data_IF_984402464290
#
_entry.id   IF_984402464290
#
_cell.length_a   1.000
_cell.length_b   1.000
_cell.length_c   1.000
_cell.angle_alpha   90.00
_cell.angle_beta   90.00
_cell.angle_gamma   90.00
#
_symmetry.space_group_name_H-M   'P 1'
#
loop_
_entity.id
_entity.type
_entity.pdbx_description
1 polymer ?
#
# COMPACT_ATOMS: atom_id res chain seq x y z
N UNK A 1 49.62 -19.89 -40.97
CA UNK A 1 49.28 -20.84 -39.86
C UNK A 1 48.59 -19.84 -38.99
N UNK A 2 47.17 -19.58 -38.93
CA UNK A 2 46.33 -18.56 -38.18
C UNK A 2 46.23 -18.89 -37.35
N UNK A 3 46.75 -18.41 -35.91
CA UNK A 3 46.15 -18.71 -34.25
C UNK A 3 45.26 -17.80 -34.39
N UNK A 4 43.96 -18.93 -34.04
CA UNK A 4 42.65 -17.74 -33.47
C UNK A 4 42.60 -17.74 -32.28
N UNK A 5 42.17 -16.60 -31.52
CA UNK A 5 42.63 -16.01 -30.54
C UNK A 5 41.11 -16.35 -30.01
N UNK A 6 40.82 -17.48 -29.27
CA UNK A 6 39.48 -17.91 -28.80
C UNK A 6 39.16 -16.47 -27.34
N UNK A 7 38.60 -15.49 -27.46
CA UNK A 7 38.02 -14.55 -26.45
C UNK A 7 37.22 -15.33 -25.66
N UNK A 8 37.40 -15.80 -24.88
CA UNK A 8 36.33 -16.70 -23.66
C UNK A 8 35.86 -14.93 -22.64
N UNK A 9 34.45 -14.66 -23.70
CA UNK A 9 33.46 -13.75 -22.88
C UNK A 9 33.13 -15.12 -21.56
N UNK A 10 33.44 -14.43 -20.62
CA UNK A 10 32.88 -14.83 -18.84
C UNK A 10 32.16 -13.86 -19.09
N UNK A 11 30.04 -14.15 -19.23
CA UNK A 11 29.19 -13.17 -19.11
C UNK A 11 28.93 -14.08 -17.35
N UNK A 12 29.96 -13.07 -16.89
CA UNK A 12 29.46 -12.61 -15.56
C UNK A 12 28.08 -12.39 -15.49
N UNK A 13 27.05 -13.28 -15.46
CA UNK A 13 25.72 -12.35 -14.80
C UNK A 13 26.04 -12.60 -13.80
N UNK A 14 26.04 -10.79 -13.28
CA UNK A 14 25.81 -10.20 -12.15
C UNK A 14 24.56 -10.42 -11.88
N UNK A 15 23.91 -11.50 -11.03
CA UNK A 15 22.28 -11.85 -10.26
C UNK A 15 22.47 -10.53 -9.54
N UNK A 16 21.48 -9.34 -9.87
CA UNK A 16 21.06 -8.33 -9.46
C UNK A 16 20.31 -8.07 -8.81
N UNK A 17 20.54 -8.99 -7.13
CA UNK A 17 19.90 -8.85 -6.14
C UNK A 17 19.67 -7.58 -5.76
N UNK A 18 18.39 -6.90 -6.02
CA UNK A 18 18.01 -5.33 -5.83
C UNK A 18 18.13 -4.88 -4.46
N UNK A 19 18.35 -5.69 -3.87
CA UNK A 19 18.33 -5.78 -2.08
C UNK A 19 19.03 -7.06 -1.87
N UNK A 20 20.54 -6.35 -1.36
CA UNK A 20 21.32 -7.84 -0.60
C UNK A 20 21.20 -7.18 0.64
N UNK A 21 21.19 -8.98 1.52
CA UNK A 21 21.54 -8.46 2.89
C UNK A 21 22.18 -7.49 3.89
N UNK A 22 23.34 -7.23 3.35
CA UNK A 22 24.71 -6.44 3.72
C UNK A 22 24.01 -4.96 3.06
N UNK A 23 23.11 -4.22 2.01
CA UNK A 23 22.20 -3.49 1.84
C UNK A 23 21.54 -3.03 3.29
N UNK A 24 20.72 -3.97 3.09
CA UNK A 24 20.28 -3.74 4.69
C UNK A 24 20.70 -3.42 5.77
N UNK A 25 21.51 -4.70 5.73
CA UNK A 25 21.83 -4.19 7.62
C UNK A 25 22.37 -3.21 7.32
N UNK A 26 23.07 -1.96 6.26
CA UNK A 26 23.39 -1.03 6.54
C UNK A 26 22.41 0.29 6.25
N UNK A 27 21.64 -0.17 5.85
CA UNK A 27 20.45 0.84 5.98
C UNK A 27 20.14 0.84 7.67
N UNK A 28 19.90 -0.17 8.43
CA UNK A 28 19.39 -0.63 9.65
C UNK A 28 20.23 0.22 10.90
N UNK A 29 21.72 -0.07 10.17
CA UNK A 29 22.82 1.03 11.09
C UNK A 29 21.94 2.02 11.23
N UNK A 30 21.70 2.90 10.15
CA UNK A 30 21.58 3.94 10.06
C UNK A 30 20.51 5.10 11.09
N UNK A 31 19.55 3.66 11.55
CA UNK A 31 18.20 3.87 12.11
C UNK A 31 18.47 3.92 13.86
N UNK A 32 17.70 4.66 14.76
CA UNK A 32 17.90 4.63 16.10
C UNK A 32 16.99 3.88 15.97
N UNK A 33 16.71 2.55 16.15
CA UNK A 33 16.18 1.36 16.17
C UNK A 33 15.61 1.07 17.65
N UNK A 34 16.33 1.45 18.88
CA UNK A 34 15.55 1.59 19.98
C UNK A 34 13.95 2.91 19.99
N UNK A 35 14.02 3.31 19.42
CA UNK A 35 13.48 4.91 19.07
C UNK A 35 12.37 3.98 18.17
N UNK A 36 12.64 3.02 16.99
CA UNK A 36 11.57 2.75 15.85
C UNK A 36 10.82 1.37 16.53
N UNK A 37 11.32 0.74 17.53
CA UNK A 37 11.03 -0.26 18.31
C UNK A 37 9.80 0.22 19.46
N UNK A 38 10.21 1.32 20.26
CA UNK A 38 9.70 2.17 20.85
C UNK A 38 8.02 2.49 20.27
N UNK A 39 7.91 3.25 19.39
CA UNK A 39 6.74 3.48 18.46
C UNK A 39 6.06 2.24 17.84
N UNK A 40 6.48 1.18 17.69
CA UNK A 40 6.15 0.22 17.34
C UNK A 40 5.37 -0.30 18.55
N UNK A 41 5.73 -0.54 19.52
CA UNK A 41 5.55 -1.15 20.73
C UNK A 41 3.60 0.43 21.25
N UNK A 42 3.76 1.66 21.22
CA UNK A 42 3.29 2.59 21.40
C UNK A 42 2.44 2.19 20.60
N UNK A 43 1.91 2.06 18.87
CA UNK A 43 1.13 2.11 18.08
C UNK A 43 0.29 0.81 18.33
N UNK A 44 0.76 -0.05 18.43
CA UNK A 44 0.44 -1.32 18.35
C UNK A 44 -0.62 -1.13 19.70
N UNK A 45 -0.36 -0.42 21.07
CA UNK A 45 -1.14 -0.37 22.10
C UNK A 45 -2.08 0.50 21.74
N UNK A 46 -2.10 1.56 21.03
CA UNK A 46 -2.88 2.23 20.28
C UNK A 46 -4.27 0.90 19.55
N UNK A 47 -3.52 0.62 18.60
CA UNK A 47 -4.41 -0.46 17.66
C UNK A 47 -5.61 -1.45 18.77
N UNK A 48 -5.10 -1.48 19.85
CA UNK A 48 -5.87 -2.38 20.54
C UNK A 48 -6.80 -1.78 21.11
N UNK A 49 -6.29 -0.49 21.76
CA UNK A 49 -7.68 0.62 22.41
C UNK A 49 -8.67 0.83 21.90
N UNK A 50 -7.72 1.36 20.41
CA UNK A 50 -9.12 1.25 19.56
C UNK A 50 -10.03 0.56 18.83
N UNK A 51 -9.39 -1.24 18.81
CA UNK A 51 -10.05 -2.43 18.50
C UNK A 51 -11.45 -2.65 19.62
N UNK A 52 -11.03 -1.88 20.70
CA UNK A 52 -11.64 -2.17 21.60
C UNK A 52 -12.72 -1.13 21.89
N UNK A 53 -12.76 -0.13 21.40
CA UNK A 53 -13.18 1.27 21.51
C UNK A 53 -14.19 0.84 20.13
N UNK A 54 -14.48 0.29 19.17
CA UNK A 54 -15.17 -0.11 17.92
C UNK A 54 -16.08 -0.75 18.57
N UNK A 55 -15.35 -1.59 18.99
CA UNK A 55 -15.87 -3.32 19.47
C UNK A 55 -17.25 -2.73 20.44
N UNK A 56 -16.74 -1.98 21.23
CA UNK A 56 -17.85 -1.13 22.28
C UNK A 56 -18.92 -0.38 22.01
N UNK A 57 -18.26 0.30 20.68
CA UNK A 57 -19.28 1.37 19.81
C UNK A 57 -20.12 0.31 19.22
N UNK A 58 -20.10 -0.21 18.26
CA UNK A 58 -21.03 -1.38 17.55
C UNK A 58 -22.03 -2.30 18.06
N UNK A 59 -21.59 -2.61 19.77
CA UNK A 59 -21.93 -3.40 20.68
C UNK A 59 -23.95 -2.33 21.27
N UNK A 60 -23.36 -0.66 21.31
CA UNK A 60 -23.85 -0.10 21.35
C UNK A 60 -25.18 1.05 20.69
N UNK A 61 -24.67 0.24 19.19
CA UNK A 61 -24.85 0.77 18.17
C UNK A 61 -25.26 -0.18 17.43
N UNK A 62 -26.41 -0.65 17.16
CA UNK A 62 -27.26 -2.60 16.70
C UNK A 62 -27.30 -2.09 15.02
N UNK A 63 -26.87 -1.06 14.58
CA UNK A 63 -27.51 -0.19 13.18
C UNK A 63 -26.24 -0.02 12.75
N UNK A 64 -25.47 0.23 13.11
CA UNK A 64 -23.93 0.41 12.81
C UNK A 64 -23.31 -1.11 12.33
N UNK A 65 -23.08 -1.13 11.17
CA UNK A 65 -22.00 -2.31 10.11
C UNK A 65 -20.72 -2.28 10.75
N UNK A 66 -19.89 -3.35 11.18
CA UNK A 66 -18.42 -3.34 11.53
C UNK A 66 -17.67 -3.21 9.94
N UNK A 67 -18.40 -4.28 8.88
CA UNK A 67 -17.98 -4.44 7.80
C UNK A 67 -19.10 -4.79 6.80
N UNK A 68 -19.30 -4.27 5.22
CA UNK A 68 -20.09 -4.21 4.25
C UNK A 68 -20.13 -4.24 3.06
N UNK A 69 -20.50 -4.46 1.96
CA UNK A 69 -20.67 -4.16 0.84
C UNK A 69 -21.76 -3.78 0.46
N UNK A 70 -21.67 -2.32 -0.48
CA UNK A 70 -22.71 -1.34 -0.82
C UNK A 70 -22.16 -0.95 -2.04
N UNK A 71 -23.15 -0.66 -3.45
CA UNK A 71 -23.04 -0.34 -4.42
C UNK A 71 -21.54 -0.64 -5.41
N UNK A 72 -21.20 -1.77 -4.93
CA UNK A 72 -20.07 -2.21 -5.22
C UNK A 72 -18.57 -2.06 -4.70
N UNK A 73 -18.97 -0.84 -3.95
CA UNK A 73 -17.90 -1.21 -2.74
C UNK A 73 -17.13 -1.76 -1.41
N UNK A 74 -16.44 -2.02 -0.82
CA UNK A 74 -15.89 -2.31 0.52
C UNK A 74 -16.13 -1.46 1.68
N UNK A 75 -16.80 -1.45 2.51
CA UNK A 75 -16.18 -0.59 3.99
C UNK A 75 -16.34 -1.05 4.93
N UNK A 76 -14.96 -0.83 5.65
CA UNK A 76 -14.77 -1.23 7.41
C UNK A 76 -14.71 -0.38 7.89
N UNK A 77 -15.76 -0.50 9.32
CA UNK A 77 -15.48 0.40 10.09
C UNK A 77 -14.40 1.09 10.86
N UNK A 78 -13.58 2.29 10.70
CA UNK A 78 -12.43 2.52 11.03
C UNK A 78 -11.89 3.13 11.86
N UNK A 79 -13.02 4.19 12.55
CA UNK A 79 -12.98 4.95 13.43
C UNK A 79 -14.15 5.82 14.04
N UNK A 80 -14.29 6.25 15.18
CA UNK A 80 -15.39 6.78 15.76
C UNK A 80 -15.40 8.52 15.59
N UNK A 81 -15.68 9.13 15.35
CA UNK A 81 -15.27 11.03 15.54
C UNK A 81 -17.08 11.73 15.74
N UNK A 82 -16.63 12.33 17.08
CA UNK A 82 -18.39 13.02 17.76
C UNK A 82 -19.09 12.25 17.58
N UNK A 83 -19.26 10.66 18.27
CA UNK A 83 -20.22 9.96 18.21
C UNK A 83 -20.64 9.15 16.63
N UNK A 84 -20.02 9.55 15.09
CA UNK A 84 -20.74 9.22 13.94
C UNK A 84 -19.38 8.23 13.69
N UNK A 85 -19.30 6.84 13.31
CA UNK A 85 -18.92 5.58 12.87
C UNK A 85 -17.98 6.57 11.27
N UNK A 86 -17.07 6.25 11.19
CA UNK A 86 -15.85 6.61 10.28
C UNK A 86 -15.56 5.58 9.11
N UNK A 87 -15.63 5.39 8.42
CA UNK A 87 -15.62 3.84 7.37
C UNK A 87 -13.97 4.25 6.06
N UNK A 88 -13.89 3.16 6.15
CA UNK A 88 -12.85 2.74 4.71
C UNK A 88 -13.39 2.45 3.83
N UNK A 89 -12.95 2.80 2.72
CA UNK A 89 -12.97 2.05 1.06
C UNK A 89 -12.24 1.60 0.46
N UNK A 90 -12.07 1.09 -0.73
CA UNK A 90 -11.10 0.54 -1.61
C UNK A 90 -11.13 1.28 -2.95
N UNK A 91 -9.85 1.45 -3.38
CA UNK A 91 -9.98 2.60 -4.78
C UNK A 91 -8.90 2.17 -5.98
N UNK A 92 -8.91 1.87 -6.80
CA UNK A 92 -8.31 1.73 -7.63
C UNK A 92 -8.61 1.82 -9.11
N UNK A 93 -7.98 2.38 -10.21
CA UNK A 93 -7.27 2.06 -11.96
C UNK A 93 -6.55 2.30 -12.32
N UNK A 94 -5.95 1.33 -13.83
CA UNK A 94 -5.25 1.31 -14.62
C UNK A 94 -3.99 2.88 -15.19
N UNK A 95 -2.53 2.10 -14.63
CA UNK A 95 -1.45 2.85 -14.58
C UNK A 95 -0.36 2.80 -14.89
N UNK A 96 0.01 1.40 -15.52
CA UNK A 96 1.38 1.33 -15.62
C UNK A 96 2.10 2.02 -17.42
N UNK A 97 1.22 2.12 -18.35
CA UNK A 97 1.45 3.42 -19.32
C UNK A 97 1.58 4.67 -18.78
N UNK A 98 1.28 5.46 -17.98
CA UNK A 98 1.03 6.68 -17.69
C UNK A 98 2.15 6.68 -16.82
N UNK A 99 2.57 5.69 -15.70
CA UNK A 99 3.86 6.21 -15.14
C UNK A 99 5.05 5.57 -15.90
N UNK A 100 5.06 5.02 -17.29
CA UNK A 100 6.16 4.47 -17.78
C UNK A 100 7.05 3.65 -17.78
N UNK A 101 6.57 2.88 -16.67
CA UNK A 101 6.66 0.91 -16.18
C UNK A 101 7.24 0.48 -17.23
N UNK A 102 6.50 0.28 -17.62
CA UNK A 102 6.76 -0.23 -19.55
C UNK A 102 8.18 -0.21 -19.93
N UNK A 103 8.59 0.64 -20.26
CA UNK A 103 9.90 1.26 -20.13
C UNK A 103 10.95 0.83 -19.26
N UNK A 104 11.05 0.19 -18.21
CA UNK A 104 12.04 -0.37 -17.48
C UNK A 104 12.15 -1.97 -17.57
N UNK A 105 10.86 -2.66 -17.86
CA UNK A 105 10.94 -3.37 -18.27
C UNK A 105 11.45 -3.71 -19.09
N UNK A 106 11.74 -5.82 -19.06
CA UNK A 106 12.86 -6.35 -20.11
C UNK A 106 11.99 -5.94 -21.83
N UNK A 107 12.67 -5.11 -22.84
CA UNK A 107 12.39 -4.74 -24.09
C UNK A 107 11.89 -3.49 -24.27
N UNK A 108 12.07 -3.00 -22.38
CA UNK A 108 11.36 -1.55 -22.40
C UNK A 108 12.38 -0.62 -23.15
N UNK A 109 11.82 1.21 -23.59
CA UNK A 109 13.09 1.76 -24.55
C UNK A 109 14.26 2.25 -23.43
N UNK A 110 14.30 1.87 -22.03
CA UNK A 110 15.52 2.40 -21.11
C UNK A 110 16.46 0.89 -21.31
N UNK A 111 15.89 0.11 -21.61
CA UNK A 111 16.75 -1.41 -21.62
C UNK A 111 16.93 -2.06 -20.06
N UNK A 112 16.61 -1.54 -19.12
CA UNK A 112 17.14 -1.50 -18.07
C UNK A 112 17.05 -3.07 -17.54
N UNK A 113 15.41 -3.93 -18.06
CA UNK A 113 15.23 -5.00 -17.90
C UNK A 113 14.73 -5.22 -16.04
N UNK A 114 14.23 -4.84 -15.58
CA UNK A 114 13.96 -4.29 -14.29
C UNK A 114 12.55 -4.81 -13.70
N UNK A 115 12.47 -6.39 -13.09
CA UNK A 115 10.94 -6.85 -13.10
C UNK A 115 10.40 -6.69 -11.40
N UNK A 116 11.17 -6.33 -10.58
CA UNK A 116 11.32 -6.85 -8.88
C UNK A 116 12.15 -7.40 -8.50
N UNK A 117 13.26 -8.39 -9.11
CA UNK A 117 13.86 -9.21 -8.57
C UNK A 117 14.33 -8.99 -6.92
N UNK A 118 14.11 -9.83 -6.33
CA UNK A 118 14.91 -9.50 -4.83
C UNK A 118 14.27 -8.57 -4.08
N UNK A 119 13.33 -8.17 -4.76
CA UNK A 119 12.32 -6.84 -4.13
C UNK A 119 11.32 -7.34 -3.20
N UNK A 120 10.71 -6.66 -1.87
CA UNK A 120 9.68 -6.84 -1.28
C UNK A 120 8.73 -5.94 -1.06
N UNK A 121 7.42 -6.00 -1.32
CA UNK A 121 6.74 -4.89 -1.54
C UNK A 121 6.04 -5.37 -1.01
N UNK A 122 5.04 -4.27 -0.18
CA UNK A 122 3.77 -4.27 1.12
C UNK A 122 2.54 -4.22 0.45
N UNK A 123 1.45 -4.88 0.73
CA UNK A 123 0.34 -3.97 0.36
C UNK A 123 -0.92 -4.22 1.52
N UNK A 124 -1.87 -3.28 1.58
CA UNK A 124 -2.63 -3.11 3.30
C UNK A 124 -3.92 -2.72 2.82
N UNK A 125 -4.82 -3.40 2.67
CA UNK A 125 -5.78 -3.91 1.95
C UNK A 125 -6.81 -3.81 3.43
N UNK A 126 -8.30 -4.03 2.48
CA UNK A 126 -9.78 -3.82 3.96
C UNK A 126 -9.87 -6.09 3.45
N UNK A 127 -9.01 -6.25 2.90
CA UNK A 127 -9.23 -8.06 3.08
C UNK A 127 -7.48 -8.25 2.33
N UNK A 128 -7.60 -9.55 1.81
CA UNK A 128 -6.34 -10.47 1.53
C UNK A 128 -6.14 -10.74 -0.20
N UNK A 129 -5.30 -10.50 -0.78
CA UNK A 129 -4.97 -11.06 -2.06
C UNK A 129 -4.97 -12.49 -2.04
N UNK A 130 -6.19 -13.37 -3.18
CA UNK A 130 -6.02 -14.58 -3.05
C UNK A 130 -4.56 -14.58 -3.21
N UNK A 131 -3.73 -15.39 -2.36
CA UNK A 131 -2.71 -15.94 -2.15
C UNK A 131 -2.06 -17.32 -3.17
N UNK A 132 -3.25 -17.76 -3.29
CA UNK A 132 -3.37 -18.83 -4.22
C UNK A 132 -3.50 -18.88 -5.84
N UNK A 133 -3.49 -17.83 -6.03
CA UNK A 133 -4.28 -17.48 -7.56
C UNK A 133 -2.57 -17.64 -8.58
N UNK A 134 -3.24 -18.21 -9.86
CA UNK A 134 -1.97 -18.86 -10.67
C UNK A 134 -0.70 -17.24 -10.75
N UNK A 135 -1.37 -16.00 -10.63
CA UNK A 135 -0.52 -15.03 -11.20
C UNK A 135 0.80 -14.85 -10.00
N UNK A 136 0.55 -14.70 -8.56
CA UNK A 136 1.47 -15.07 -7.59
C UNK A 136 2.15 -15.90 -7.68
N UNK A 137 2.54 -17.40 -8.37
CA UNK A 137 3.17 -18.27 -8.26
C UNK A 137 4.29 -18.01 -8.49
N UNK A 138 5.11 -18.72 -8.07
CA UNK A 138 6.85 -19.39 -8.69
C UNK A 138 6.41 -20.81 -9.45
N UNK A 139 7.76 -20.51 -10.29
CA UNK A 139 7.46 -21.96 -11.14
C UNK A 139 7.75 -23.22 -10.68
N UNK A 140 7.98 -23.36 -9.17
CA UNK A 140 8.17 -24.25 -8.13
C UNK A 140 6.75 -24.06 -7.44
N UNK A 141 5.53 -23.44 -7.40
CA UNK A 141 4.55 -23.66 -6.71
C UNK A 141 4.26 -23.35 -5.72
N UNK A 142 5.32 -22.25 -5.25
CA UNK A 142 5.16 -21.60 -4.30
C UNK A 142 4.24 -20.24 -4.18
N UNK A 143 3.99 -19.43 -3.68
CA UNK A 143 3.50 -18.56 -3.25
C UNK A 143 3.94 -17.47 -3.60
N UNK A 144 4.46 -16.09 -4.04
CA UNK A 144 5.04 -14.67 -3.73
C UNK A 144 4.25 -14.03 -2.74
N UNK A 145 3.25 -14.35 -2.48
CA UNK A 145 2.41 -13.25 -1.56
C UNK A 145 2.22 -14.04 -0.29
N UNK A 146 2.50 -13.24 0.73
CA UNK A 146 2.45 -14.02 2.00
C UNK A 146 1.31 -13.07 2.97
N UNK A 147 0.77 -13.20 3.40
CA UNK A 147 -0.45 -12.64 4.04
C UNK A 147 0.03 -12.99 5.93
N UNK A 148 0.57 -12.10 6.91
CA UNK A 148 0.95 -11.75 8.50
C UNK A 148 0.21 -12.02 9.13
N UNK A 149 -1.33 -11.61 9.13
CA UNK A 149 -2.09 -11.77 9.87
C UNK A 149 -3.34 -12.33 9.51
N UNK A 150 -3.01 -13.46 8.53
CA UNK A 150 -3.87 -14.33 8.64
C UNK A 150 -3.20 -16.01 8.16
N UNK A 151 -3.96 -16.50 8.59
CA UNK A 151 -3.78 -18.33 8.83
C UNK A 151 -4.21 -18.78 7.54
N UNK A 152 -4.89 -18.44 6.71
CA UNK A 152 -5.90 -18.61 6.11
C UNK A 152 -5.52 -17.95 4.52
N UNK A 153 -4.91 -18.70 3.84
CA UNK A 153 -4.01 -18.03 2.37
C UNK A 153 -5.21 -17.92 0.71
N UNK A 154 -6.19 -18.55 1.32
CA UNK A 154 -7.21 -18.93 0.20
C UNK A 154 -8.23 -17.94 0.60
N UNK A 155 -8.98 -16.95 1.88
CA UNK A 155 -9.34 -15.35 2.22
C UNK A 155 -8.84 -14.71 1.29
N UNK A 156 -9.12 -15.00 -0.17
CA UNK A 156 -8.99 -13.32 -0.62
C UNK A 156 -10.00 -12.38 -1.06
N UNK A 157 -10.27 -11.70 -1.15
CA UNK A 157 -11.18 -10.21 -1.67
C UNK A 157 -10.74 -9.95 -3.09
N UNK A 158 -11.55 -9.49 -3.92
CA UNK A 158 -11.44 -9.60 -5.33
C UNK A 158 -10.60 -7.76 -5.53
N UNK A 159 -10.57 -6.93 -4.90
CA UNK A 159 -9.58 -5.19 -4.52
C UNK A 159 -8.28 -5.97 -3.69
N UNK A 160 -8.28 -6.52 -3.00
CA UNK A 160 -6.95 -6.82 -2.75
C UNK A 160 -5.99 -7.61 -4.05
N UNK A 161 -6.71 -8.87 -4.54
CA UNK A 161 -6.33 -9.52 -5.87
C UNK A 161 -5.96 -9.31 -6.25
N UNK A 162 -6.82 -7.81 -6.96
CA UNK A 162 -6.57 -6.52 -8.09
C UNK A 162 -5.22 -5.90 -8.16
N UNK A 163 -5.15 -5.00 -6.46
CA UNK A 163 -4.21 -4.66 -6.28
C UNK A 163 -2.62 -4.94 -6.60
N UNK A 164 -2.81 -6.68 -5.41
CA UNK A 164 -1.59 -7.35 -5.84
C UNK A 164 -1.11 -7.81 -7.20
N UNK A 165 -2.31 -7.82 -8.06
CA UNK A 165 -2.26 -8.53 -9.68
C UNK A 165 -1.07 -7.01 -10.28
N UNK A 166 -1.78 -5.78 -10.14
CA UNK A 166 -1.30 -4.63 -10.55
C UNK A 166 0.09 -4.35 -9.92
N UNK A 167 0.56 -4.53 -9.05
CA UNK A 167 1.91 -4.72 -8.53
C UNK A 167 2.97 -6.17 -9.24
N UNK A 168 2.35 -7.23 -8.81
CA UNK A 168 3.10 -8.51 -9.11
C UNK A 168 2.81 -9.71 -10.04
N UNK A 169 1.67 -9.61 -10.60
CA UNK A 169 1.37 -10.40 -11.50
C UNK A 169 2.17 -10.91 -12.17
N UNK A 170 2.78 -12.44 -12.58
CA UNK A 170 3.74 -12.95 -13.28
C UNK A 170 3.35 -12.62 -14.96
N UNK A 171 1.98 -12.24 -15.08
CA UNK A 171 1.51 -12.18 -16.51
C UNK A 171 1.33 -13.74 -17.29
N UNK A 172 1.01 -14.78 -16.69
CA UNK A 172 0.37 -15.81 -17.17
C UNK A 172 -0.96 -15.76 -18.34
N UNK A 173 -1.38 -14.28 -18.09
CA UNK A 173 -2.05 -13.85 -18.98
C UNK A 173 -1.29 -12.27 -19.60
N UNK A 174 -0.84 -12.55 -20.56
CA UNK A 174 0.34 -11.08 -20.95
C UNK A 174 -0.55 -9.98 -20.34
N UNK A 175 -1.79 -9.51 -20.82
CA UNK A 175 -2.34 -8.15 -20.67
C UNK A 175 -2.29 -7.58 -19.17
N UNK A 176 -2.48 -8.72 -18.16
CA UNK A 176 -2.27 -8.97 -16.79
C UNK A 176 -0.94 -8.96 -15.88
N UNK A 177 -0.25 -8.80 -16.94
CA UNK A 177 1.79 -8.22 -15.99
C UNK A 177 1.50 -7.27 -15.17
N UNK A 178 1.74 -7.86 -13.77
CA UNK A 178 2.17 -6.37 -13.18
C UNK A 178 3.34 -6.02 -13.50
N UNK A 179 3.65 -4.88 -12.57
CA UNK A 179 4.88 -4.10 -12.71
C UNK A 179 6.05 -4.15 -12.52
N UNK A 180 5.59 -5.51 -11.18
CA UNK A 180 6.89 -6.17 -10.38
C UNK A 180 6.82 -7.26 -10.41
N UNK A 181 6.89 -7.80 -11.68
CA UNK A 181 5.95 -9.58 -11.64
C UNK A 181 7.10 -10.54 -10.95
N UNK A 182 8.16 -9.97 -10.42
CA UNK A 182 9.18 -11.01 -10.01
C UNK A 182 9.40 -10.50 -8.32
N UNK A 183 8.63 -9.10 -7.90
CA UNK A 183 8.73 -8.98 -6.49
C UNK A 183 8.42 -10.30 -5.61
N UNK A 184 8.76 -10.37 -4.10
CA UNK A 184 7.47 -10.56 -3.28
C UNK A 184 6.36 -9.54 -2.61
N UNK A 185 5.22 -10.40 -2.49
CA UNK A 185 4.40 -9.17 -1.88
C UNK A 185 3.74 -9.64 -0.46
N UNK A 186 4.21 -9.17 0.81
CA UNK A 186 3.89 -8.87 1.89
C UNK A 186 2.30 -8.32 2.08
N UNK A 187 1.22 -8.50 2.86
CA UNK A 187 0.33 -8.48 2.68
C UNK A 187 -0.77 -8.67 4.03
N UNK A 188 -0.90 -6.91 4.34
CA UNK A 188 -1.94 -7.06 5.38
C UNK A 188 -3.19 -6.21 5.62
N UNK A 189 -3.67 -6.43 6.76
CA UNK A 189 -5.61 -6.09 6.79
C UNK A 189 -5.07 -4.61 7.43
N UNK A 190 -5.89 -3.81 7.38
CA UNK A 190 -6.05 -2.25 7.74
C UNK A 190 -5.91 -2.26 9.05
N UNK A 191 -6.31 -3.35 9.63
CA UNK A 191 -6.42 -3.27 11.26
C UNK A 191 -5.12 -3.04 11.92
N UNK A 192 -4.01 -3.58 11.53
CA UNK A 192 -2.81 -3.46 12.35
C UNK A 192 -1.70 -2.81 11.37
N UNK A 193 -2.06 -2.61 10.55
CA UNK A 193 -1.31 -1.31 9.27
C UNK A 193 0.01 -0.66 9.72
N UNK A 194 -0.43 -0.12 10.76
CA UNK A 194 0.69 0.82 10.92
C UNK A 194 1.70 -0.14 11.71
N UNK A 195 1.79 -0.64 12.50
CA UNK A 195 2.53 -1.29 13.43
C UNK A 195 3.37 -2.56 12.60
N UNK A 196 2.21 -2.97 11.53
CA UNK A 196 2.83 -4.21 10.49
C UNK A 196 3.62 -3.58 9.47
N UNK A 197 3.47 -2.52 8.97
CA UNK A 197 4.01 -1.77 7.91
C UNK A 197 5.61 -1.68 8.36
N UNK A 198 5.58 -0.97 9.95
CA UNK A 198 6.91 -0.45 10.62
C UNK A 198 7.63 -1.53 10.61
N UNK A 199 6.92 -3.05 11.04
CA UNK A 199 7.77 -4.33 11.45
C UNK A 199 8.28 -4.96 10.50
N UNK A 200 6.98 -5.09 9.08
CA UNK A 200 7.99 -5.36 7.80
C UNK A 200 8.66 -5.17 7.23
N UNK A 201 9.05 -3.55 7.06
CA UNK A 201 10.14 -2.55 6.71
C UNK A 201 11.41 -3.06 7.67
N UNK A 202 11.49 -3.51 8.87
CA UNK A 202 12.46 -3.74 9.63
C UNK A 202 12.68 -5.07 9.35
N UNK A 203 12.40 -5.98 9.29
CA UNK A 203 12.37 -7.55 9.48
C UNK A 203 12.26 -7.77 8.29
N UNK A 204 11.79 -7.72 6.90
CA UNK A 204 11.54 -8.55 5.86
C UNK A 204 12.86 -7.49 4.81
N UNK A 205 12.78 -6.33 4.62
CA UNK A 205 13.64 -5.33 3.87
C UNK A 205 12.62 -4.82 2.94
N UNK A 206 11.46 -4.59 3.67
CA UNK A 206 10.29 -3.88 2.82
C UNK A 206 10.63 -2.66 2.60
N UNK A 207 11.00 -1.54 1.77
CA UNK A 207 11.32 -0.44 0.80
C UNK A 207 10.23 0.62 0.65
N UNK A 208 9.15 -0.08 -0.01
CA UNK A 208 7.63 0.61 -0.02
C UNK A 208 6.35 -0.53 0.11
N UNK A 209 5.73 0.47 0.11
CA UNK A 209 4.11 -0.22 0.62
C UNK A 209 3.45 0.31 -0.22
N UNK A 210 2.00 -0.32 -0.58
CA UNK A 210 0.71 0.24 -1.25
C UNK A 210 -0.44 0.46 -0.41
N UNK A 211 -1.29 1.17 -0.46
CA UNK A 211 -2.32 1.41 0.65
C UNK A 211 -3.88 1.77 -0.20
N UNK A 212 -4.09 0.90 -1.13
CA UNK A 212 -5.28 1.41 -1.90
C UNK A 212 -6.74 1.50 -0.76
N UNK A 213 -6.72 2.05 -0.03
CA UNK A 213 -8.15 2.37 0.83
C UNK A 213 -7.51 3.92 1.22
N UNK A 214 -9.31 4.28 2.04
CA UNK A 214 -8.94 5.67 2.38
C UNK A 214 -9.92 5.40 3.33
N UNK A 215 -10.32 7.03 3.94
CA UNK A 215 -11.38 7.17 4.98
C UNK A 215 -12.55 8.43 3.78
N UNK A 216 -14.00 7.88 4.02
CA UNK A 216 -15.19 7.79 2.95
C UNK A 216 -15.18 9.49 3.10
N UNK A 217 -15.28 10.28 2.03
CA UNK A 217 -15.98 11.12 1.52
C UNK A 217 -16.91 10.93 1.50
N UNK A 218 -18.47 11.56 2.26
CA UNK A 218 -19.33 11.21 2.27
C UNK A 218 -20.27 12.42 1.88
N UNK A 219 -20.84 12.15 0.86
CA UNK A 219 -22.13 13.37 0.59
C UNK A 219 -23.10 13.09 1.58
N UNK A 220 -24.16 12.54 2.01
CA UNK A 220 -25.35 12.44 2.64
C UNK A 220 -24.72 12.69 4.17
N UNK A 221 -23.71 12.56 4.89
CA UNK A 221 -23.63 12.91 6.15
C UNK A 221 -22.57 13.65 6.48
N UNK A 222 -23.48 14.86 6.69
CA UNK A 222 -22.20 15.75 7.33
C UNK A 222 -20.72 15.71 7.29
N UNK A 223 -20.19 15.54 6.00
CA UNK A 223 -19.26 14.76 5.59
C UNK A 223 -18.28 16.07 5.02
N UNK A 224 -18.59 17.18 5.22
CA UNK A 224 -17.40 18.23 5.39
C UNK A 224 -16.16 18.05 6.36
N UNK A 225 -16.18 17.19 7.14
CA UNK A 225 -15.53 16.43 8.59
C UNK A 225 -14.83 16.07 8.15
N UNK A 226 -15.06 15.10 6.57
CA UNK A 226 -13.60 14.20 6.03
C UNK A 226 -12.75 14.74 5.23
N UNK A 227 -13.57 16.25 4.71
CA UNK A 227 -12.64 16.85 3.85
C UNK A 227 -11.34 18.18 4.63
N UNK A 228 -12.11 18.11 6.22
CA UNK A 228 -11.14 19.00 6.71
C UNK A 228 -9.81 18.35 7.40
N UNK A 229 -8.49 18.52 6.94
CA UNK A 229 -7.01 18.80 7.31
C UNK A 229 -7.44 18.61 9.11
N UNK A 230 -7.87 19.76 9.66
CA UNK A 230 -7.81 20.57 10.85
C UNK A 230 -8.47 19.63 11.51
N UNK A 231 -9.73 19.07 11.48
CA UNK A 231 -10.90 18.14 12.65
C UNK A 231 -10.35 16.94 12.07
N UNK A 232 -9.51 16.68 11.36
CA UNK A 232 -9.24 14.91 11.50
C UNK A 232 -7.62 14.46 11.90
N UNK A 233 -6.45 14.82 12.02
CA UNK A 233 -5.33 14.06 11.83
C UNK A 233 -4.32 14.74 12.82
N UNK A 234 -4.63 15.60 13.35
CA UNK A 234 -3.93 16.14 14.25
C UNK A 234 -4.45 15.94 16.26
N UNK A 235 -4.90 14.51 16.68
CA UNK A 235 -5.83 15.07 17.84
C UNK A 235 -4.71 14.89 18.76
N UNK A 236 -3.26 14.90 18.81
CA UNK A 236 -2.21 14.42 19.96
C UNK A 236 -2.55 12.65 20.05
N UNK A 237 -3.03 12.18 19.60
CA UNK A 237 -3.08 10.75 20.05
C UNK A 237 -2.08 10.19 18.67
N UNK A 238 -1.42 8.91 18.90
CA UNK A 238 -0.88 7.97 17.87
C UNK A 238 -1.82 7.13 17.13
N UNK A 239 -3.46 7.25 17.67
CA UNK A 239 -4.26 6.61 16.76
C UNK A 239 -4.48 7.57 15.54
N UNK A 240 -4.33 8.90 15.65
CA UNK A 240 -4.25 10.12 14.77
C UNK A 240 -3.74 9.13 13.03
N UNK A 241 -4.21 9.23 12.46
CA UNK A 241 -3.86 8.41 11.24
C UNK A 241 -2.59 9.10 10.54
N UNK A 242 -2.86 11.11 10.39
CA UNK A 242 -1.38 11.54 9.43
C UNK A 242 -0.61 11.92 10.54
N UNK A 243 -0.98 11.64 11.76
CA UNK A 243 0.19 11.72 12.74
C UNK A 243 1.38 10.85 12.82
N UNK A 244 0.31 9.23 13.35
CA UNK A 244 1.08 8.18 13.35
C UNK A 244 1.95 8.32 11.94
N UNK A 245 1.48 7.98 10.69
CA UNK A 245 1.91 7.76 9.68
C UNK A 245 3.27 8.61 9.34
N UNK A 246 3.32 10.45 9.87
CA UNK A 246 4.35 11.02 9.57
C UNK A 246 5.79 10.39 10.87
N UNK A 247 5.13 9.89 11.87
CA UNK A 247 6.20 9.54 12.85
C UNK A 247 6.50 8.21 12.27
N UNK A 248 5.71 7.21 11.46
CA UNK A 248 6.74 6.13 10.89
C UNK A 248 7.52 6.35 10.29
N UNK A 249 7.23 7.43 8.80
CA UNK A 249 8.04 7.67 7.91
C UNK A 249 9.36 8.07 8.28
N UNK A 250 9.15 9.50 9.46
CA UNK A 250 10.60 10.21 9.94
C UNK A 250 11.64 9.29 10.53
N UNK A 251 10.93 8.37 11.31
CA UNK A 251 11.71 7.63 11.91
C UNK A 251 12.38 6.09 11.13
N UNK A 252 11.70 5.94 9.82
CA UNK A 252 12.40 4.89 9.12
C UNK A 252 12.62 5.63 7.60
N UNK A 253 13.48 6.70 7.43
CA UNK A 253 13.70 7.54 6.24
C UNK A 253 13.95 6.63 4.68
N UNK A 254 13.97 5.31 4.67
CA UNK A 254 14.13 4.65 3.48
C UNK A 254 13.20 3.56 2.95
N UNK A 255 12.00 3.98 4.08
CA UNK A 255 10.66 3.10 3.71
C UNK A 255 9.79 4.23 3.12
N UNK A 256 8.94 4.40 1.69
CA UNK A 256 8.23 4.71 1.49
C UNK A 256 6.52 4.65 1.05
N UNK A 257 5.98 5.24 1.75
CA UNK A 257 4.27 4.61 1.87
C UNK A 257 3.97 5.26 0.47
N UNK A 258 2.93 4.60 -0.32
CA UNK A 258 2.09 5.04 -1.55
C UNK A 258 0.70 5.03 -0.98
N UNK A 259 -0.26 5.51 -1.21
CA UNK A 259 -1.49 6.27 -0.45
C UNK A 259 -2.34 6.70 -2.02
N UNK A 260 -3.76 6.21 -1.43
CA UNK A 260 -4.46 6.49 -2.93
C UNK A 260 -5.11 7.84 -2.86
N UNK A 261 -5.19 8.62 -3.28
CA UNK A 261 -6.03 10.11 -2.89
C UNK A 261 -7.25 10.06 -2.85
N UNK A 262 -8.33 8.83 -3.08
CA UNK A 262 -9.62 8.75 -3.12
C UNK A 262 -10.52 8.35 -4.19
N UNK A 263 -11.49 8.20 -4.36
CA UNK A 263 -12.24 8.41 -6.04
C UNK A 263 -13.55 9.71 -6.07
N UNK A 264 -13.47 10.05 -4.96
CA UNK A 264 -14.90 11.24 -4.76
C UNK A 264 -14.10 12.46 -5.22
N UNK A 265 -13.02 12.67 -6.17
CA UNK A 265 -12.53 13.89 -6.05
C UNK A 265 -13.94 14.76 -6.96
N UNK A 266 -14.81 14.27 -7.27
CA UNK A 266 -15.79 15.20 -8.76
C UNK A 266 -17.23 15.56 -7.53
N UNK A 267 -17.16 14.66 -6.39
CA UNK A 267 -17.83 15.12 -5.14
C UNK A 267 -17.66 16.53 -4.68
N UNK A 268 -19.28 16.97 -4.65
CA UNK A 268 -19.48 18.28 -3.90
C UNK A 268 -20.23 18.20 -2.24
N UNK A 269 -19.90 18.84 -1.27
CA UNK A 269 -21.16 18.31 -0.26
C UNK A 269 -21.06 19.47 0.59
N UNK A 270 -21.80 20.05 1.65
CA UNK A 270 -22.44 21.19 2.10
C UNK A 270 -21.09 21.72 3.31
N UNK A 271 -20.68 22.75 2.85
CA UNK A 271 -18.83 23.68 3.47
C UNK A 271 -18.08 22.84 3.24
N UNK A 272 -18.02 22.38 2.09
CA UNK A 272 -16.79 21.97 1.26
C UNK A 272 -16.21 22.61 0.13
N UNK A 273 -15.08 22.80 -0.63
CA UNK A 273 -15.00 23.87 -1.44
C UNK A 273 -14.89 23.51 -2.55
N UNK A 274 -16.01 22.33 -2.75
CA UNK A 274 -16.03 21.67 -4.63
C UNK A 274 -15.29 20.92 -5.18
N UNK A 275 -15.70 20.13 -6.24
CA UNK A 275 -14.79 19.08 -6.74
C UNK A 275 -13.83 19.30 -7.01
N UNK A 276 -12.97 17.81 -6.49
CA UNK A 276 -11.39 18.40 -6.83
C UNK A 276 -10.26 18.75 -5.91
N UNK A 277 -11.36 19.85 -4.57
CA UNK A 277 -10.78 20.28 -3.51
C UNK A 277 -11.15 19.58 -2.09
N UNK A 278 -10.27 19.62 -1.50
CA UNK A 278 -10.55 19.37 0.49
C UNK A 278 -10.81 17.58 -0.10
N UNK A 279 -10.07 17.07 -0.88
CA UNK A 279 -10.50 15.23 -0.73
C UNK A 279 -9.91 14.79 -0.55
N UNK A 280 -9.28 15.32 0.41
CA UNK A 280 -7.54 14.36 1.19
C UNK A 280 -8.01 14.35 2.67
N UNK A 281 -8.18 12.97 2.83
CA UNK A 281 -8.38 12.43 4.48
C UNK A 281 -7.84 11.31 4.88
N UNK A 282 -7.68 11.66 6.29
CA UNK A 282 -7.23 10.72 7.11
C UNK A 282 -5.48 10.77 6.40
N UNK A 283 -5.04 9.59 6.52
CA UNK A 283 -3.36 9.56 6.22
C UNK A 283 -3.04 10.03 5.43
N UNK A 284 -3.81 9.94 4.14
CA UNK A 284 -3.44 10.83 3.02
C UNK A 284 -2.80 12.41 3.10
N UNK A 285 -3.24 12.73 4.32
CA UNK A 285 -2.84 14.65 4.44
C UNK A 285 -1.31 13.91 5.41
N UNK A 286 -0.54 13.14 5.71
CA UNK A 286 0.55 13.24 6.06
C UNK A 286 1.68 13.73 5.36
N UNK A 287 2.84 14.06 6.05
CA UNK A 287 3.46 14.95 5.21
C UNK A 287 4.60 14.11 4.22
N UNK A 288 4.83 13.11 4.36
CA UNK A 288 6.18 12.07 4.22
C UNK A 288 5.58 10.70 3.38
N UNK A 289 4.26 10.74 2.76
CA UNK A 289 3.65 9.66 2.04
C UNK A 289 3.98 10.25 0.45
N UNK A 290 3.75 9.47 -0.21
CA UNK A 290 3.49 9.43 -1.57
C UNK A 290 1.80 9.45 -2.08
N UNK A 291 0.89 10.23 -2.16
CA UNK A 291 -0.32 10.70 -2.66
C UNK A 291 -0.46 10.13 -4.10
N UNK A 292 -1.14 9.09 -4.79
CA UNK A 292 -1.85 9.24 -5.98
C UNK A 292 -3.15 9.18 -6.10
N UNK A 293 -3.18 10.23 -7.29
CA UNK A 293 -4.75 10.25 -7.78
C UNK A 293 -4.79 9.62 -9.09
N UNK A 294 -5.97 9.42 -9.51
CA UNK A 294 -6.17 9.25 -10.76
C UNK A 294 -5.74 10.29 -11.96
N UNK A 295 -5.52 9.74 -13.10
CA UNK A 295 -5.25 10.63 -14.02
C UNK A 295 -5.76 10.11 -15.45
N UNK A 296 -6.55 10.79 -16.21
CA UNK A 296 -6.81 10.55 -18.01
C UNK A 296 -5.27 9.93 -18.22
N UNK A 297 -5.22 8.72 -19.56
CA UNK A 297 -4.09 8.43 -19.88
C UNK A 297 -4.05 9.97 -20.83
N UNK A 298 -2.94 10.75 -21.26
CA UNK A 298 -2.40 11.09 -22.14
C UNK A 298 -2.00 10.75 -23.16
N UNK A 299 -2.25 10.36 -24.26
CA UNK A 299 -1.85 9.17 -25.42
C UNK A 299 -0.11 9.74 -25.82
N UNK A 300 -0.10 11.54 -25.77
CA UNK A 300 0.35 12.33 -26.28
C UNK A 300 1.46 13.00 -25.09
N UNK A 301 2.26 12.16 -24.51
CA UNK A 301 3.74 12.77 -23.92
C UNK A 301 5.02 12.92 -24.67
N UNK A 302 4.96 13.94 -25.66
CA UNK A 302 6.32 13.66 -26.78
C UNK A 302 7.52 13.67 -25.85
N UNK A 303 8.97 13.00 -26.09
CA UNK A 303 9.69 12.04 -25.53
C UNK A 303 10.28 13.81 -24.83
#
# INVERSE_FOLDING_TARGET
>A
MKTKLLIFNLLFSCILIAQTVEERDKMLQTYDLEKVNSLIEELKIGEIEKEQMLSEYVALNPDVRRDYYENGKHYVLYDILGNKPIYMTTNNRKSAISTKTTSLSPGGDLNLGLEGEGMTIGIWELDYPLATHQEFMNDDGTSRVTAIDTNNPNVGGGHASHVAGTLGAVGVNNSSKGMAPKSNIVAGNVAGHKTETANEHLNSGMLVSNHSYGVVVDSDTDSWFFGSYASFNYSGSLNDGARAWDLILYNTPYYTKVEAAGNEGTFSYTGGLGPGLDKLTGSTVCKNNIVVANANITVNIPP
#
